data_IF_476672009128
#
_entry.id   IF_476672009128
#
_cell.length_a   1.000
_cell.length_b   1.000
_cell.length_c   1.000
_cell.angle_alpha   90.00
_cell.angle_beta   90.00
_cell.angle_gamma   90.00
#
_symmetry.space_group_name_H-M   'P 1'
#
loop_
_entity.id
_entity.type
_entity.pdbx_description
1 polymer ?
#
# COMPACT_ATOMS: atom_id res chain seq x y z
N UNK A 1 18.88 21.05 9.76
CA UNK A 1 19.38 19.89 10.94
C UNK A 1 17.72 18.57 10.68
N UNK A 2 18.02 17.57 10.10
CA UNK A 2 16.88 16.68 10.15
C UNK A 2 16.41 15.89 11.18
N UNK A 3 15.19 16.65 11.88
CA UNK A 3 14.31 15.98 13.28
C UNK A 3 14.70 14.74 13.19
N UNK A 4 14.92 13.78 14.35
CA UNK A 4 14.93 12.09 14.01
C UNK A 4 13.88 11.54 14.56
N UNK A 5 13.15 10.81 14.16
CA UNK A 5 11.62 10.55 14.72
C UNK A 5 12.17 8.62 15.25
N UNK A 6 11.64 8.68 15.94
CA UNK A 6 11.57 6.45 16.59
C UNK A 6 10.41 6.60 17.08
N UNK A 7 10.13 5.11 16.54
CA UNK A 7 8.62 4.62 17.01
C UNK A 7 9.25 3.54 18.52
N UNK A 8 8.40 4.21 19.42
CA UNK A 8 8.67 3.51 20.95
C UNK A 8 7.93 2.55 20.90
N UNK A 9 7.43 1.56 21.70
CA UNK A 9 6.35 0.79 22.64
C UNK A 9 6.42 1.36 24.55
N UNK A 10 5.56 1.95 25.12
CA UNK A 10 5.51 1.96 25.91
C UNK A 10 6.13 1.06 26.85
N UNK A 11 6.50 1.07 28.04
CA UNK A 11 7.16 0.05 28.73
C UNK A 11 6.80 0.20 30.13
N UNK A 12 6.09 1.43 30.41
CA UNK A 12 6.01 1.93 31.82
C UNK A 12 5.97 1.04 33.20
N UNK A 13 6.01 0.95 34.53
CA UNK A 13 6.32 -0.04 35.46
C UNK A 13 5.10 -0.31 36.24
N UNK A 14 3.78 0.89 35.99
CA UNK A 14 2.46 0.88 36.07
C UNK A 14 1.34 -0.04 35.81
N UNK A 15 0.67 -0.98 36.41
CA UNK A 15 0.12 -2.08 36.31
C UNK A 15 -1.09 -1.25 36.07
N UNK A 16 -1.59 -0.32 35.94
CA UNK A 16 -3.10 0.67 35.42
C UNK A 16 -2.99 1.63 33.76
N UNK A 17 -1.69 1.03 33.49
CA UNK A 17 -2.04 1.77 32.08
C UNK A 17 -1.34 0.96 31.14
N UNK A 18 -2.25 -0.07 30.21
CA UNK A 18 -1.97 -1.03 28.79
C UNK A 18 -0.79 -0.34 27.84
N UNK A 19 -0.45 -1.44 26.91
CA UNK A 19 0.74 -0.62 26.27
C UNK A 19 0.53 -0.01 25.22
N UNK A 20 0.92 0.53 24.49
CA UNK A 20 1.06 2.25 23.84
C UNK A 20 2.04 2.22 22.90
N UNK A 21 1.74 2.25 21.74
CA UNK A 21 3.01 3.13 20.54
C UNK A 21 2.91 3.97 20.32
N UNK A 22 4.44 4.72 20.69
CA UNK A 22 4.57 6.32 20.31
C UNK A 22 5.35 6.71 19.13
N UNK A 23 5.91 8.02 19.15
CA UNK A 23 6.60 8.41 18.35
C UNK A 23 7.44 9.40 19.65
N UNK A 24 8.59 9.11 19.09
CA UNK A 24 9.67 10.14 19.78
C UNK A 24 10.18 11.27 18.70
N UNK A 25 10.19 12.56 18.65
CA UNK A 25 10.31 13.34 17.80
C UNK A 25 11.53 13.72 18.67
N UNK A 26 12.97 13.52 18.13
CA UNK A 26 14.09 14.68 18.91
C UNK A 26 14.34 15.42 18.18
N UNK A 27 14.32 16.48 18.00
CA UNK A 27 14.71 17.54 17.71
C UNK A 27 16.05 18.72 18.91
N UNK A 28 16.46 19.41 18.16
CA UNK A 28 17.90 20.10 18.70
C UNK A 28 17.22 20.75 20.10
N UNK A 29 15.99 21.12 20.08
CA UNK A 29 15.23 22.17 20.81
C UNK A 29 14.67 21.34 22.32
N UNK A 30 14.71 19.94 21.82
CA UNK A 30 13.73 18.90 22.81
C UNK A 30 13.05 18.30 22.19
N UNK A 31 13.14 17.21 22.64
CA UNK A 31 12.02 15.90 22.35
C UNK A 31 10.70 15.96 22.69
N UNK A 32 9.91 15.79 21.98
CA UNK A 32 8.50 15.47 22.15
C UNK A 32 7.79 14.00 22.03
N UNK A 33 6.89 13.51 23.10
CA UNK A 33 6.47 12.38 22.91
C UNK A 33 5.05 12.15 22.35
N UNK A 34 4.58 11.34 21.38
CA UNK A 34 2.74 11.27 20.86
C UNK A 34 2.75 10.18 20.92
N UNK A 35 1.71 9.95 21.54
CA UNK A 35 0.88 8.65 21.12
C UNK A 35 0.29 8.18 20.23
N UNK A 36 0.52 7.27 19.65
CA UNK A 36 0.05 6.90 18.18
C UNK A 36 -1.44 6.11 18.42
N UNK A 37 -1.59 5.47 19.19
CA UNK A 37 -2.69 4.36 19.80
C UNK A 37 -3.43 4.93 21.61
N UNK A 38 -4.11 4.28 21.51
CA UNK A 38 -5.23 4.02 22.87
C UNK A 38 -4.08 2.69 23.63
N UNK A 39 -4.24 3.13 24.93
CA UNK A 39 -3.47 1.75 25.63
C UNK A 39 -4.77 0.31 25.37
N UNK A 40 -3.68 -0.07 24.91
CA UNK A 40 -4.08 -1.75 24.69
C UNK A 40 -3.80 -2.74 25.51
N UNK A 41 -4.86 -3.31 26.35
CA UNK A 41 -4.66 -4.26 27.56
C UNK A 41 -4.76 -5.65 27.59
N UNK A 42 -4.18 -6.15 26.00
CA UNK A 42 -4.41 -7.02 25.40
C UNK A 42 -3.42 -7.40 24.52
N UNK A 43 -2.65 -8.61 23.94
CA UNK A 43 -1.42 -8.17 22.54
C UNK A 43 -2.18 -8.27 21.31
N UNK A 44 -4.00 -8.94 21.53
CA UNK A 44 -4.30 -9.38 20.02
C UNK A 44 -4.70 -7.65 19.64
N UNK A 45 -5.14 -6.86 20.49
CA UNK A 45 -5.84 -5.53 20.19
C UNK A 45 -4.14 -4.28 20.09
N UNK A 46 -2.94 -4.57 20.18
CA UNK A 46 -1.82 -4.15 19.58
C UNK A 46 -1.50 -4.74 19.04
N UNK A 47 -1.56 -6.09 18.46
CA UNK A 47 -1.49 -6.35 16.63
C UNK A 47 -2.17 -5.95 15.61
N UNK A 48 -3.26 -5.33 16.06
CA UNK A 48 -4.51 -5.27 14.83
C UNK A 48 -4.05 -3.26 15.20
N UNK A 49 -3.74 -2.70 15.96
CA UNK A 49 -3.42 -1.51 16.09
C UNK A 49 -2.20 -1.48 14.87
N UNK A 50 -1.55 -2.01 15.18
CA UNK A 50 0.11 -2.19 14.76
C UNK A 50 -0.58 -2.28 13.14
N UNK A 51 -1.37 -3.32 13.04
CA UNK A 51 -1.37 -3.83 11.35
C UNK A 51 -2.11 -2.49 10.65
N UNK A 52 -3.08 -1.48 11.25
CA UNK A 52 -3.57 -0.29 10.97
C UNK A 52 -2.73 0.61 10.46
N UNK A 53 -1.94 0.50 11.68
CA UNK A 53 -0.73 1.72 11.36
C UNK A 53 -0.03 1.51 10.09
N UNK A 54 0.82 0.15 9.93
CA UNK A 54 1.39 0.06 9.32
C UNK A 54 0.18 -0.24 7.51
N UNK A 55 -0.53 -0.45 7.59
CA UNK A 55 -1.77 0.01 6.61
C UNK A 55 -1.95 1.86 6.45
N UNK A 56 -1.63 2.21 7.07
CA UNK A 56 -1.74 4.19 7.21
C UNK A 56 -0.61 4.43 6.48
N UNK A 57 0.56 3.84 6.75
CA UNK A 57 1.72 3.86 6.63
C UNK A 57 1.77 3.71 4.76
N UNK A 58 1.39 2.50 4.39
CA UNK A 58 1.48 1.90 3.20
C UNK A 58 0.49 3.32 2.35
N UNK A 59 -0.38 3.42 2.36
CA UNK A 59 -1.60 4.30 1.94
C UNK A 59 -0.76 6.00 2.10
N UNK A 60 -0.18 6.16 3.38
CA UNK A 60 0.82 7.70 2.63
C UNK A 60 2.24 7.88 2.02
N UNK A 61 2.75 6.39 2.08
CA UNK A 61 3.84 6.44 0.96
C UNK A 61 3.56 6.49 -0.49
N UNK A 62 2.32 5.47 -0.50
CA UNK A 62 1.58 5.45 -1.58
C UNK A 62 1.13 7.08 -2.62
N UNK A 63 0.61 7.70 -1.37
CA UNK A 63 0.21 9.29 -1.57
C UNK A 63 1.73 9.91 -2.42
N UNK A 64 2.73 9.97 -1.49
CA UNK A 64 3.88 10.88 -1.59
C UNK A 64 4.25 10.16 -2.74
N UNK A 65 4.82 9.27 -3.33
CA UNK A 65 4.79 8.43 -4.09
C UNK A 65 4.35 9.28 -6.00
N UNK A 66 3.31 9.27 -5.35
CA UNK A 66 2.23 9.81 -6.57
C UNK A 66 2.65 11.49 -6.33
N UNK A 67 2.47 12.46 -5.12
CA UNK A 67 2.84 13.55 -5.54
C UNK A 67 4.41 13.68 -5.66
N UNK A 68 5.63 12.98 -5.00
CA UNK A 68 6.61 12.85 -6.16
C UNK A 68 6.72 12.95 -7.38
N UNK A 69 5.89 12.13 -7.95
CA UNK A 69 5.97 11.90 -9.38
C UNK A 69 5.57 12.94 -9.84
N UNK A 70 4.55 13.40 -9.60
CA UNK A 70 3.70 14.56 -10.10
C UNK A 70 4.49 15.68 -10.26
N UNK A 71 5.58 15.75 -8.93
CA UNK A 71 6.25 17.09 -9.28
C UNK A 71 7.83 16.79 -10.00
N UNK A 72 8.09 15.94 -10.07
CA UNK A 72 9.44 15.56 -11.28
C UNK A 72 8.91 15.57 -12.58
N UNK A 73 7.63 15.76 -12.83
CA UNK A 73 7.30 15.78 -14.29
C UNK A 73 7.03 17.09 -14.53
N UNK A 74 6.95 18.32 -14.04
CA UNK A 74 6.94 19.35 -13.98
C UNK A 74 5.18 19.81 -14.39
N UNK A 75 4.43 18.86 -13.73
CA UNK A 75 2.87 19.05 -14.32
C UNK A 75 1.94 18.35 -12.99
N UNK A 76 0.66 19.65 -12.83
CA UNK A 76 -0.42 19.36 -12.57
C UNK A 76 -1.08 17.56 -12.53
N UNK A 77 -0.50 16.28 -12.08
CA UNK A 77 -1.29 15.15 -12.43
C UNK A 77 -1.12 14.90 -13.46
N UNK A 78 -1.16 13.13 -13.78
CA UNK A 78 -2.09 12.07 -13.44
C UNK A 78 -0.94 11.21 -13.05
N UNK A 79 -0.97 9.99 -12.13
CA UNK A 79 -0.58 8.62 -11.63
C UNK A 79 0.22 8.14 -13.32
N UNK A 80 1.12 8.08 -13.33
CA UNK A 80 1.90 6.84 -14.19
C UNK A 80 2.12 5.44 -14.11
N UNK A 81 1.32 4.70 -14.13
CA UNK A 81 1.51 3.36 -14.26
C UNK A 81 2.44 3.26 -15.25
N UNK A 82 3.48 1.65 -14.22
CA UNK A 82 4.29 1.26 -15.49
C UNK A 82 3.80 1.16 -16.66
N UNK A 83 4.68 1.76 -18.07
CA UNK A 83 4.24 1.53 -19.07
C UNK A 83 4.49 -0.02 -20.04
N UNK A 84 5.06 -1.32 -18.69
CA UNK A 84 5.53 -2.08 -19.38
C UNK A 84 4.56 -3.40 -18.77
N UNK A 85 4.08 -4.00 -19.83
CA UNK A 85 2.74 -5.27 -18.58
C UNK A 85 3.92 -6.34 -17.41
N UNK A 86 5.37 -6.47 -17.65
CA UNK A 86 5.32 -6.81 -16.90
C UNK A 86 5.59 -6.35 -15.61
N UNK A 87 6.04 -5.21 -16.02
CA UNK A 87 5.92 -3.84 -14.47
C UNK A 87 4.87 -3.58 -14.28
N UNK A 88 4.00 -3.66 -14.79
CA UNK A 88 2.26 -3.06 -13.91
C UNK A 88 1.74 -4.73 -13.43
N UNK A 89 2.11 -5.95 -14.32
CA UNK A 89 1.57 -6.87 -13.58
C UNK A 89 2.34 -7.09 -12.05
N UNK A 90 3.50 -7.38 -12.09
CA UNK A 90 3.97 -7.50 -10.87
C UNK A 90 3.99 -6.22 -9.64
N UNK A 91 3.23 -4.99 -10.40
CA UNK A 91 2.83 -3.67 -9.25
C UNK A 91 1.38 -4.55 -8.83
N UNK A 92 0.77 -4.83 -9.82
CA UNK A 92 -0.86 -5.60 -9.67
C UNK A 92 -0.62 -6.85 -8.17
N UNK A 93 0.48 -7.74 -8.99
CA UNK A 93 0.71 -8.83 -7.96
C UNK A 93 1.02 -8.79 -6.52
N UNK A 94 2.09 -7.61 -6.52
CA UNK A 94 1.99 -7.26 -4.92
C UNK A 94 1.60 -6.83 -4.37
N UNK A 95 0.14 -6.39 -4.61
CA UNK A 95 -1.17 -5.82 -3.98
C UNK A 95 -2.35 -6.98 -3.30
N UNK A 96 -2.02 -7.80 -4.10
CA UNK A 96 -2.37 -9.27 -3.12
C UNK A 96 -4.37 -9.41 -3.07
N UNK A 97 -4.37 -8.35 -3.98
CA UNK A 97 -6.38 -8.72 -4.09
C UNK A 97 -6.74 -8.23 -5.18
N UNK A 98 -7.97 -8.70 -4.69
CA UNK A 98 -8.57 -8.79 -6.03
C UNK A 98 -9.49 -7.39 -6.79
N UNK A 99 -9.88 -6.87 -5.50
CA UNK A 99 -10.58 -5.76 -5.64
C UNK A 99 -8.87 -4.68 -5.81
N UNK A 100 -8.21 -4.50 -5.77
CA UNK A 100 -7.09 -3.86 -6.08
C UNK A 100 -6.65 -3.93 -7.36
N UNK A 101 -6.62 -5.21 -7.70
CA UNK A 101 -6.25 -5.91 -9.51
C UNK A 101 -7.43 -5.13 -10.35
N UNK A 102 -8.98 -4.85 -10.42
CA UNK A 102 -10.53 -4.44 -10.86
C UNK A 102 -9.97 -3.20 -10.95
N UNK A 103 -9.96 -2.30 -9.81
CA UNK A 103 -9.25 -1.07 -9.87
C UNK A 103 -8.27 -0.44 -10.35
N UNK A 104 -7.12 -1.04 -11.17
CA UNK A 104 -5.81 -0.84 -11.54
C UNK A 104 -6.65 -1.26 -13.18
N UNK A 105 -6.69 -2.43 -13.61
CA UNK A 105 -6.74 -2.91 -14.27
C UNK A 105 -8.03 -1.91 -15.23
N UNK A 106 -9.40 -1.90 -14.72
CA UNK A 106 -10.36 -0.97 -15.48
C UNK A 106 -10.18 -0.10 -15.38
N UNK A 107 -8.88 0.84 -14.63
CA UNK A 107 -8.94 2.26 -15.15
C UNK A 107 -8.26 2.23 -15.77
N UNK A 108 -7.54 1.26 -16.77
CA UNK A 108 -6.29 1.57 -17.84
C UNK A 108 -7.64 1.77 -18.95
N UNK A 109 -6.81 2.49 -20.12
CA UNK A 109 -7.55 2.35 -21.06
C UNK A 109 -7.20 1.25 -22.09
N UNK A 110 -8.15 0.93 -23.01
CA UNK A 110 -8.66 -0.50 -23.55
C UNK A 110 -7.42 -1.39 -23.95
N UNK A 111 -6.75 -0.29 -24.82
CA UNK A 111 -5.48 -0.45 -25.29
C UNK A 111 -4.82 -1.03 -24.85
N UNK A 112 -4.71 -0.54 -23.64
CA UNK A 112 -3.81 -0.75 -22.29
C UNK A 112 -4.20 -2.36 -21.42
N UNK A 113 -5.25 -2.20 -21.26
CA UNK A 113 -5.94 -3.13 -20.75
C UNK A 113 -5.52 -4.71 -21.70
N UNK A 114 -5.84 -4.42 -23.13
CA UNK A 114 -5.85 -5.59 -23.74
C UNK A 114 -4.66 -6.14 -24.21
N UNK A 115 -3.22 -5.04 -23.98
CA UNK A 115 -2.04 -5.47 -23.85
C UNK A 115 -1.60 -6.35 -22.62
N UNK A 116 -2.35 -5.60 -21.70
CA UNK A 116 -2.01 -6.28 -19.96
C UNK A 116 -2.31 -7.90 -20.04
N UNK A 117 -3.55 -8.60 -20.57
CA UNK A 117 -4.29 -9.49 -20.53
C UNK A 117 -3.40 -9.81 -21.03
N UNK A 118 -3.33 -9.44 -22.77
CA UNK A 118 -2.13 -11.13 -23.76
C UNK A 118 -1.04 -10.89 -22.49
N UNK A 119 -0.48 -10.18 -21.96
CA UNK A 119 0.84 -10.28 -21.52
C UNK A 119 0.22 -11.50 -20.29
N UNK A 120 -0.71 -11.12 -19.06
CA UNK A 120 -0.91 -12.28 -17.85
C UNK A 120 -1.44 -13.62 -18.66
N UNK A 121 -2.09 -13.74 -19.66
CA UNK A 121 -2.94 -15.06 -20.71
C UNK A 121 -1.44 -15.59 -21.16
N UNK A 122 -0.78 -15.18 -21.30
CA UNK A 122 0.47 -15.29 -22.45
C UNK A 122 1.65 -15.88 -21.40
N UNK A 123 1.86 -15.42 -20.66
CA UNK A 123 3.24 -15.35 -20.00
C UNK A 123 3.34 -15.47 -18.60
N UNK A 124 2.10 -15.08 -17.71
CA UNK A 124 2.10 -15.20 -16.33
C UNK A 124 1.54 -16.37 -16.09
N UNK A 125 1.85 -17.46 -14.83
CA UNK A 125 1.40 -18.71 -14.71
C UNK A 125 -0.41 -18.38 -13.88
N UNK A 126 -1.32 -18.73 -14.67
CA UNK A 126 -2.97 -18.36 -14.61
C UNK A 126 -3.17 -19.58 -14.07
N UNK A 127 -2.40 -20.27 -13.47
CA UNK A 127 -3.00 -21.57 -12.80
C UNK A 127 -2.81 -21.69 -11.57
N UNK A 128 -2.24 -20.55 -11.02
CA UNK A 128 -2.10 -20.79 -9.22
C UNK A 128 -2.48 -18.67 -8.88
N UNK A 129 -2.06 -18.85 -7.62
CA UNK A 129 -2.37 -17.36 -7.27
C UNK A 129 -3.02 -16.19 -7.73
N UNK A 130 -2.48 -15.17 -8.19
CA UNK A 130 -3.13 -14.11 -8.98
C UNK A 130 -3.25 -14.30 -9.90
N UNK A 131 -2.23 -14.54 -10.74
CA UNK A 131 -2.63 -15.08 -11.97
C UNK A 131 -4.05 -16.03 -12.49
N UNK A 132 -4.28 -16.76 -11.81
CA UNK A 132 -5.12 -17.77 -11.60
C UNK A 132 -6.66 -16.59 -11.06
N UNK A 133 -6.51 -16.03 -10.10
CA UNK A 133 -7.52 -14.86 -9.85
C UNK A 133 -7.76 -13.89 -10.78
N UNK A 134 -6.88 -13.98 -11.61
CA UNK A 134 -7.12 -12.66 -12.95
C UNK A 134 -7.95 -13.36 -14.05
N UNK A 135 -7.14 -14.62 -13.92
CA UNK A 135 -7.89 -15.57 -15.46
C UNK A 135 -9.32 -16.21 -15.20
N UNK A 136 -9.83 -16.24 -13.62
CA UNK A 136 -11.23 -16.59 -13.44
C UNK A 136 -12.30 -15.41 -13.71
N UNK A 137 -11.43 -14.31 -13.65
CA UNK A 137 -12.56 -12.93 -13.67
C UNK A 137 -12.55 -11.70 -14.80
N UNK A 138 -11.45 -12.45 -15.62
CA UNK A 138 -11.38 -11.73 -17.08
C UNK A 138 -12.28 -12.19 -17.70
N UNK A 139 -12.81 -10.88 -18.21
CA UNK A 139 -14.15 -11.05 -19.65
C UNK A 139 -13.41 -10.68 -20.85
N UNK A 140 -13.34 -11.46 -21.77
CA UNK A 140 -12.69 -11.03 -23.03
C UNK A 140 -13.34 -10.42 -23.66
N UNK A 141 -14.88 -10.28 -23.98
CA UNK A 141 -16.15 -9.15 -24.53
C UNK A 141 -15.56 -8.02 -24.48
N UNK A 142 -15.18 -7.75 -22.88
CA UNK A 142 -15.26 -6.45 -21.98
C UNK A 142 -13.87 -5.91 -22.10
N UNK A 143 -13.43 -6.92 -22.00
CA UNK A 143 -11.55 -6.53 -21.65
C UNK A 143 -11.69 -5.72 -20.64
N UNK A 144 -12.03 -6.60 -19.31
CA UNK A 144 -12.50 -6.38 -18.47
C UNK A 144 -12.25 -7.23 -17.23
N UNK A 145 -11.34 -6.53 -15.85
CA UNK A 145 -12.01 -7.94 -14.81
C UNK A 145 -13.28 -7.51 -13.49
N UNK A 146 -13.83 -8.61 -14.10
CA UNK A 146 -15.62 -8.49 -13.21
C UNK A 146 -15.16 -8.81 -12.00
#
# INVERSE_FOLDING_TARGET
>A
MRARVRMVVDHQKSPSQGLRIGLVVSSPEGGDLLWLTEPCEAPEVLEAQVEELQRGLKELLWEARAVFAKAARGEESPQVLPERPEELWALMESMGSLEHMRRIFNGLDEARRRELADFILGHVNVFKGAGALFAQHYEEEGGVLG
#
